data_IF_735362945284
#
_entry.id   IF_735362945284
#
_cell.length_a   1.000
_cell.length_b   1.000
_cell.length_c   1.000
_cell.angle_alpha   90.00
_cell.angle_beta   90.00
_cell.angle_gamma   90.00
#
_symmetry.space_group_name_H-M   'P 1'
#
loop_
_entity.id
_entity.type
_entity.pdbx_description
1 polymer ?
#
# COMPACT_ATOMS: atom_id res chain seq x y z
N UNK A 1 43.18 33.66 -18.15
CA UNK A 1 42.69 34.08 -16.92
C UNK A 1 41.34 33.78 -16.56
N UNK A 2 41.27 33.22 -15.08
CA UNK A 2 40.13 32.91 -14.46
C UNK A 2 39.67 33.50 -13.56
N UNK A 3 38.17 33.82 -13.72
CA UNK A 3 37.30 34.71 -13.01
C UNK A 3 37.73 35.12 -11.33
N UNK A 4 37.99 35.73 -10.97
CA UNK A 4 37.42 36.43 -9.55
C UNK A 4 36.53 36.58 -8.80
N UNK A 5 36.18 35.74 -7.40
CA UNK A 5 34.67 36.15 -7.23
C UNK A 5 34.65 36.84 -5.84
N UNK A 6 33.77 37.61 -5.90
CA UNK A 6 33.89 39.13 -4.27
C UNK A 6 32.94 38.19 -3.32
N UNK A 7 32.85 38.05 -2.15
CA UNK A 7 31.99 37.50 -1.46
C UNK A 7 31.37 38.91 -0.31
N UNK A 8 30.71 39.65 -0.65
CA UNK A 8 30.04 41.02 0.10
C UNK A 8 29.27 40.26 1.27
N UNK A 9 29.87 40.11 2.36
CA UNK A 9 29.03 39.72 3.76
C UNK A 9 27.84 41.08 4.39
N UNK A 10 26.58 40.70 4.94
CA UNK A 10 25.62 41.32 5.24
C UNK A 10 25.88 42.51 6.16
N UNK A 11 27.39 42.74 7.02
CA UNK A 11 27.62 43.87 7.16
C UNK A 11 28.82 44.55 6.64
N UNK A 12 29.13 44.68 4.94
CA UNK A 12 29.70 45.38 4.58
C UNK A 12 31.07 45.22 4.38
N UNK A 13 31.77 43.64 5.06
CA UNK A 13 33.58 43.13 5.21
C UNK A 13 33.76 42.80 4.15
N UNK A 14 34.94 42.82 2.95
CA UNK A 14 34.82 42.34 1.52
C UNK A 14 36.32 41.41 2.24
N UNK A 15 36.04 40.61 1.62
CA UNK A 15 37.55 39.60 1.80
C UNK A 15 37.76 38.86 0.39
N UNK A 16 38.71 38.86 -0.03
CA UNK A 16 39.65 38.55 -1.57
C UNK A 16 40.16 36.75 -1.09
N UNK A 17 39.48 35.62 -1.78
CA UNK A 17 40.27 34.33 -1.30
C UNK A 17 40.67 33.71 -2.98
N UNK A 18 42.17 33.95 -2.87
CA UNK A 18 42.67 33.13 -3.60
C UNK A 18 43.04 31.76 -3.48
N UNK A 19 42.44 30.83 -4.68
CA UNK A 19 42.16 29.74 -4.24
C UNK A 19 42.93 28.82 -5.86
N UNK A 20 44.27 28.72 -5.06
CA UNK A 20 45.36 27.75 -5.95
C UNK A 20 45.69 26.40 -5.33
N UNK A 21 44.40 25.66 -4.29
CA UNK A 21 45.07 25.05 -3.72
C UNK A 21 43.75 23.59 -2.93
N UNK A 22 42.93 24.42 -3.76
CA UNK A 22 41.71 23.07 -3.59
C UNK A 22 41.10 22.12 -4.90
N UNK A 23 41.67 21.11 -4.69
CA UNK A 23 41.18 19.94 -6.09
C UNK A 23 39.97 19.25 -5.91
N UNK A 24 38.80 19.20 -5.35
CA UNK A 24 37.92 18.97 -5.41
C UNK A 24 36.42 19.61 -4.70
N UNK A 25 35.16 19.63 -5.21
CA UNK A 25 34.08 20.05 -4.91
C UNK A 25 33.58 20.04 -2.69
N UNK A 26 34.03 18.66 -2.05
CA UNK A 26 34.62 18.70 -1.09
C UNK A 26 35.25 19.95 -0.60
N UNK A 27 36.26 19.92 -1.17
CA UNK A 27 37.35 21.10 -0.19
C UNK A 27 36.40 22.26 0.01
N UNK A 28 35.95 22.93 -0.81
CA UNK A 28 35.30 23.98 -1.33
C UNK A 28 34.08 24.01 0.23
N UNK A 29 33.79 23.03 0.20
CA UNK A 29 32.28 22.46 0.98
C UNK A 29 32.60 22.62 2.45
N UNK A 30 33.94 22.10 2.65
CA UNK A 30 34.68 22.11 4.12
C UNK A 30 35.03 23.57 4.68
N UNK A 31 35.74 24.10 3.75
CA UNK A 31 36.43 24.90 4.09
C UNK A 31 35.69 26.54 4.34
N UNK A 32 34.56 26.66 3.59
CA UNK A 32 33.11 27.37 4.27
C UNK A 32 31.90 27.07 5.12
N UNK A 33 32.07 25.86 5.25
CA UNK A 33 31.61 25.15 6.86
C UNK A 33 32.10 24.63 7.95
N UNK A 34 33.30 25.47 8.42
CA UNK A 34 33.35 25.22 9.95
C UNK A 34 32.33 24.82 10.69
N UNK A 35 31.80 23.61 10.44
CA UNK A 35 31.06 23.48 11.89
C UNK A 35 31.53 22.96 13.01
N UNK A 36 31.42 23.82 13.93
CA UNK A 36 31.08 22.67 15.21
C UNK A 36 30.12 21.51 15.34
N UNK A 37 30.54 20.70 16.02
CA UNK A 37 29.97 19.69 15.74
C UNK A 37 29.58 19.46 17.43
N UNK A 38 28.24 19.91 17.38
CA UNK A 38 27.62 20.17 18.33
C UNK A 38 27.42 18.20 19.06
N UNK A 39 27.53 17.47 19.62
CA UNK A 39 27.25 16.41 20.08
C UNK A 39 25.71 15.92 19.52
N UNK A 40 25.54 15.29 18.63
CA UNK A 40 24.31 14.80 18.49
C UNK A 40 23.53 13.29 19.06
N UNK A 41 23.89 13.14 20.71
CA UNK A 41 23.70 11.86 21.27
C UNK A 41 22.27 11.79 21.84
N UNK A 42 21.64 13.28 22.22
CA UNK A 42 20.31 13.26 22.43
C UNK A 42 19.23 14.09 21.72
N UNK A 43 19.50 13.93 20.16
CA UNK A 43 18.09 14.28 19.55
C UNK A 43 17.27 13.04 18.99
N UNK A 44 16.07 13.05 20.05
CA UNK A 44 15.19 11.96 19.52
C UNK A 44 14.74 12.17 18.39
N UNK A 45 14.79 11.73 17.26
CA UNK A 45 13.94 11.89 15.98
C UNK A 45 12.74 11.78 16.30
N UNK A 46 11.84 11.01 17.33
CA UNK A 46 10.67 10.87 17.55
C UNK A 46 10.21 12.37 17.88
N UNK A 47 10.74 13.22 18.31
CA UNK A 47 10.17 14.54 18.69
C UNK A 47 10.72 15.57 18.17
N UNK A 48 11.19 15.31 17.18
CA UNK A 48 11.27 16.81 15.33
C UNK A 48 10.31 15.96 14.69
N UNK A 49 9.14 17.18 14.60
CA UNK A 49 7.77 17.02 13.51
C UNK A 49 8.52 17.22 12.96
N UNK A 50 9.20 16.40 11.56
CA UNK A 50 9.65 17.25 9.97
C UNK A 50 8.81 17.65 9.32
N UNK A 51 7.16 17.90 9.46
CA UNK A 51 6.34 17.88 8.87
C UNK A 51 6.25 19.31 8.86
N UNK A 52 6.43 20.50 7.58
CA UNK A 52 6.48 21.94 7.32
C UNK A 52 5.07 22.16 8.64
N UNK A 53 5.17 23.41 9.11
CA UNK A 53 4.65 23.83 10.30
C UNK A 53 2.88 23.93 9.32
N UNK A 54 2.92 23.73 8.01
CA UNK A 54 1.71 24.24 7.78
C UNK A 54 1.09 22.86 6.96
N UNK A 55 1.12 21.49 7.97
CA UNK A 55 0.45 20.04 7.42
C UNK A 55 -0.03 19.98 8.42
N UNK A 56 0.18 19.81 9.66
CA UNK A 56 -0.06 20.00 10.73
C UNK A 56 -1.59 19.23 10.82
N UNK A 57 -2.58 19.79 10.25
CA UNK A 57 -3.85 19.59 9.55
C UNK A 57 -4.11 18.37 8.96
N UNK A 58 -3.22 18.58 7.82
CA UNK A 58 -3.00 16.99 7.38
C UNK A 58 -2.23 15.83 8.15
N UNK A 59 -1.17 15.68 9.02
CA UNK A 59 -1.34 15.10 9.56
C UNK A 59 -2.31 14.40 10.69
N UNK A 60 -2.80 15.57 11.41
CA UNK A 60 -4.37 15.14 11.86
C UNK A 60 -5.41 14.24 11.09
N UNK A 61 -5.67 14.34 9.89
CA UNK A 61 -6.80 13.39 9.58
C UNK A 61 -6.34 12.34 9.18
N UNK A 62 -4.83 12.20 8.20
CA UNK A 62 -4.15 11.25 8.40
C UNK A 62 -3.98 9.92 9.83
N UNK A 63 -3.50 10.74 10.56
CA UNK A 63 -3.56 9.94 11.82
C UNK A 63 -4.96 9.62 12.30
N UNK A 64 -6.45 10.20 12.05
CA UNK A 64 -7.57 10.00 11.99
C UNK A 64 -7.99 8.98 11.42
N UNK A 65 -7.78 8.77 10.44
CA UNK A 65 -7.77 8.20 9.31
C UNK A 65 -7.20 6.43 9.32
N UNK A 66 -5.92 6.45 9.86
CA UNK A 66 -5.69 5.35 10.22
C UNK A 66 -5.72 4.80 11.69
N UNK A 67 -6.08 4.94 12.48
CA UNK A 67 -6.01 4.92 13.49
C UNK A 67 -7.90 4.31 13.46
N UNK A 68 -8.79 5.01 12.44
CA UNK A 68 -10.19 4.37 12.35
C UNK A 68 -10.29 3.16 11.52
N UNK A 69 -9.02 3.13 10.81
CA UNK A 69 -8.71 1.60 9.80
C UNK A 69 -8.33 0.32 10.32
N UNK A 70 -7.28 0.65 11.60
CA UNK A 70 -6.29 -0.02 12.45
C UNK A 70 -7.89 -0.49 13.47
N UNK A 71 -8.51 0.54 14.07
CA UNK A 71 -9.49 -0.46 14.95
C UNK A 71 -10.24 -1.40 14.11
N UNK A 72 -10.48 -0.62 13.57
CA UNK A 72 -12.25 -1.28 13.14
C UNK A 72 -11.81 -2.88 11.87
N UNK A 73 -10.43 -2.90 11.51
CA UNK A 73 -9.73 -3.87 10.87
C UNK A 73 -9.58 -5.04 12.31
N UNK A 74 -8.96 -4.43 13.47
CA UNK A 74 -8.74 -5.18 14.46
C UNK A 74 -9.59 -5.93 14.96
N UNK A 75 -10.59 -4.93 15.51
CA UNK A 75 -12.20 -5.20 16.14
C UNK A 75 -12.80 -6.38 15.27
N UNK A 76 -13.01 -6.36 13.89
CA UNK A 76 -14.05 -6.09 12.66
C UNK A 76 -13.39 -8.01 12.48
N UNK A 77 -12.24 -8.08 12.43
CA UNK A 77 -11.51 -9.11 11.50
C UNK A 77 -10.84 -10.33 12.56
N UNK A 78 -10.62 -9.76 13.69
CA UNK A 78 -9.35 -10.41 14.54
C UNK A 78 -8.26 -11.03 13.91
N UNK A 79 -7.52 -10.19 13.35
CA UNK A 79 -6.16 -10.00 12.68
C UNK A 79 -4.68 -10.33 13.03
N UNK A 80 -4.10 -11.40 13.36
CA UNK A 80 -2.56 -10.93 13.56
C UNK A 80 -1.83 -10.35 13.10
N UNK A 81 -1.26 -8.97 13.99
CA UNK A 81 -0.49 -7.62 13.13
C UNK A 81 1.42 -8.46 12.87
N UNK A 82 1.28 -8.47 11.51
CA UNK A 82 2.67 -8.99 11.34
C UNK A 82 3.47 -7.45 10.80
N UNK A 83 5.16 -7.63 10.25
CA UNK A 83 5.72 -6.69 9.55
C UNK A 83 6.89 -7.05 8.31
N UNK A 84 6.44 -6.95 7.43
CA UNK A 84 7.49 -7.64 6.65
C UNK A 84 8.52 -6.62 5.88
N UNK A 85 9.66 -7.25 5.27
CA UNK A 85 10.80 -6.15 5.10
C UNK A 85 9.90 -5.25 3.60
N UNK A 86 10.83 -4.14 3.52
CA UNK A 86 10.50 -3.08 2.33
C UNK A 86 11.47 -3.61 1.02
N UNK A 87 12.45 -3.93 1.26
CA UNK A 87 13.13 -4.62 0.43
C UNK A 87 13.41 -6.07 0.31
N UNK A 88 13.40 -6.87 -0.93
CA UNK A 88 13.32 -8.41 -1.25
C UNK A 88 14.67 -8.77 -1.64
N UNK A 89 15.36 -9.88 -1.67
CA UNK A 89 16.27 -10.61 -3.03
C UNK A 89 15.19 -10.87 -4.27
N UNK A 90 15.41 -10.46 -5.48
CA UNK A 90 14.32 -10.89 -6.32
C UNK A 90 14.84 -12.67 -6.24
N UNK A 91 13.58 -12.86 -7.25
CA UNK A 91 13.66 -14.85 -7.34
C UNK A 91 12.35 -14.93 -8.72
N UNK A 92 12.60 -15.95 -9.06
CA UNK A 92 11.79 -16.42 -9.95
C UNK A 92 10.12 -16.75 -9.45
N UNK A 93 9.73 -16.82 -8.24
CA UNK A 93 8.11 -16.77 -7.55
C UNK A 93 7.81 -15.00 -7.49
N UNK A 94 8.86 -14.26 -7.16
CA UNK A 94 8.53 -12.29 -6.95
C UNK A 94 8.14 -12.24 -8.43
N UNK A 95 9.51 -12.50 -9.37
CA UNK A 95 8.85 -12.25 -10.74
C UNK A 95 7.38 -13.00 -11.34
N UNK A 96 7.21 -14.03 -11.14
CA UNK A 96 6.29 -14.25 -11.44
C UNK A 96 4.55 -13.60 -10.59
N UNK A 97 4.57 -13.66 -9.57
CA UNK A 97 3.59 -12.62 -8.33
C UNK A 97 3.55 -11.57 -9.13
N UNK A 98 4.86 -10.48 -9.96
CA UNK A 98 4.98 -9.30 -10.58
C UNK A 98 3.99 -9.29 -11.53
N UNK A 99 4.55 -10.55 -12.50
CA UNK A 99 3.89 -10.60 -13.60
C UNK A 99 2.32 -10.91 -13.85
N UNK A 100 1.93 -11.54 -12.38
CA UNK A 100 0.44 -11.82 -12.15
C UNK A 100 -0.19 -10.85 -11.58
N UNK A 101 0.22 -9.50 -10.96
CA UNK A 101 -0.29 -8.59 -10.63
C UNK A 101 -0.21 -7.30 -11.89
N UNK A 102 1.07 -6.97 -12.70
CA UNK A 102 1.32 -6.43 -13.29
C UNK A 102 1.71 -4.98 -12.76
N UNK A 103 2.42 -5.24 -11.46
CA UNK A 103 2.96 -3.96 -10.91
C UNK A 103 4.20 -3.68 -11.48
N UNK A 104 4.51 -2.46 -11.97
CA UNK A 104 6.08 -2.17 -12.18
C UNK A 104 6.66 -1.67 -10.40
N UNK A 105 7.70 -2.36 -9.98
CA UNK A 105 8.80 -2.23 -9.23
C UNK A 105 10.12 -1.46 -9.57
N UNK A 106 10.39 -1.37 -8.49
CA UNK A 106 11.81 -0.60 -8.38
C UNK A 106 12.68 -1.75 -8.06
N UNK A 107 13.67 -1.79 -8.56
CA UNK A 107 15.33 -2.17 -8.38
C UNK A 107 16.16 -1.90 -7.98
N UNK A 108 16.63 -2.28 -6.99
CA UNK A 108 17.52 -2.04 -5.97
C UNK A 108 18.73 -3.14 -6.22
N UNK A 109 19.77 -2.28 -7.76
CA UNK A 109 20.66 -3.04 -8.05
C UNK A 109 20.13 -4.37 -9.16
N UNK A 110 20.62 -5.21 -9.31
CA UNK A 110 20.20 -6.05 -9.94
C UNK A 110 19.25 -7.39 -9.40
N UNK A 111 19.90 -7.40 -8.45
CA UNK A 111 19.45 -8.40 -7.32
C UNK A 111 17.91 -8.17 -6.31
N UNK A 112 17.59 -6.88 -6.15
CA UNK A 112 17.30 -6.42 -4.66
C UNK A 112 15.46 -6.19 -5.37
N UNK A 113 14.41 -5.79 -4.60
CA UNK A 113 13.22 -5.14 -5.56
C UNK A 113 12.78 -4.18 -4.18
N UNK A 114 12.07 -2.91 -4.57
CA UNK A 114 11.50 -2.43 -3.45
C UNK A 114 10.30 -3.33 -3.53
N UNK A 115 9.30 -3.38 -2.34
CA UNK A 115 8.10 -4.18 -2.61
C UNK A 115 6.71 -3.23 -3.04
N UNK A 116 6.24 -3.97 -4.07
CA UNK A 116 5.01 -3.14 -4.87
C UNK A 116 3.81 -3.26 -4.13
N UNK A 117 3.87 -4.09 -2.90
CA UNK A 117 2.64 -4.69 -2.41
C UNK A 117 3.14 -5.48 -0.88
N UNK A 118 2.20 -5.34 -0.10
CA UNK A 118 2.36 -6.08 1.57
C UNK A 118 2.39 -7.56 1.03
N UNK A 119 1.59 -7.94 0.02
CA UNK A 119 1.84 -9.62 -0.98
C UNK A 119 2.79 -10.14 -0.95
N UNK A 120 4.18 -9.43 -1.45
CA UNK A 120 5.26 -9.72 -1.87
C UNK A 120 6.34 -10.11 -0.36
N UNK A 121 6.15 -9.30 0.66
CA UNK A 121 6.32 -9.91 2.31
C UNK A 121 5.69 -10.58 2.56
N UNK A 122 4.19 -10.71 2.68
CA UNK A 122 3.17 -12.03 2.78
C UNK A 122 3.19 -13.71 2.42
N UNK A 123 3.72 -13.47 0.96
CA UNK A 123 3.61 -14.94 0.62
C UNK A 123 5.24 -15.37 0.55
N UNK A 124 6.80 -14.47 0.85
CA UNK A 124 7.75 -14.57 0.89
C UNK A 124 7.71 -15.51 2.25
N UNK A 125 6.77 -14.90 3.48
CA UNK A 125 6.97 -15.46 4.34
C UNK A 125 6.51 -16.86 4.57
N UNK A 126 5.17 -17.06 4.13
CA UNK A 126 4.52 -18.58 4.11
C UNK A 126 5.06 -19.24 2.78
N UNK A 127 5.95 -19.37 2.30
CA UNK A 127 6.78 -20.13 1.31
C UNK A 127 6.92 -21.19 1.98
N UNK A 128 6.48 -22.02 0.31
CA UNK A 128 6.92 -23.35 0.71
C UNK A 128 5.66 -24.46 2.03
N UNK A 129 5.09 -23.45 3.11
CA UNK A 129 4.16 -23.78 4.18
C UNK A 129 3.33 -24.88 3.52
N UNK A 130 2.87 -25.72 4.66
CA UNK A 130 1.85 -26.52 4.47
C UNK A 130 1.00 -26.62 6.05
N UNK A 131 0.02 -25.49 6.21
CA UNK A 131 -1.21 -25.56 6.85
C UNK A 131 -2.15 -26.19 7.56
N UNK A 132 -2.63 -26.53 8.32
CA UNK A 132 -3.28 -27.46 8.51
C UNK A 132 -4.99 -26.90 9.35
N UNK A 133 -6.05 -27.76 8.90
CA UNK A 133 -7.39 -27.35 9.14
C UNK A 133 -8.01 -26.42 10.23
N UNK A 134 -7.52 -26.37 10.95
CA UNK A 134 -7.33 -26.01 12.59
C UNK A 134 -6.87 -24.64 12.83
N UNK A 135 -5.94 -24.13 12.00
CA UNK A 135 -5.24 -23.27 11.74
C UNK A 135 -6.05 -21.88 11.30
N UNK A 136 -7.13 -22.43 10.60
CA UNK A 136 -7.58 -21.60 9.13
C UNK A 136 -8.93 -20.81 9.91
N UNK A 137 -9.42 -20.08 9.47
CA UNK A 137 -8.75 -19.06 8.58
C UNK A 137 -7.51 -18.41 9.31
N UNK A 138 -6.54 -18.09 8.89
CA UNK A 138 -5.35 -17.24 9.16
C UNK A 138 -5.48 -16.09 8.64
N UNK A 139 -5.78 -14.87 9.34
CA UNK A 139 -5.78 -13.23 8.95
C UNK A 139 -4.25 -12.90 9.26
N UNK A 140 -3.75 -12.13 8.53
CA UNK A 140 -2.70 -11.38 8.71
C UNK A 140 -3.22 -9.69 8.34
N UNK A 141 -2.58 -9.41 8.83
CA UNK A 141 -2.59 -7.33 8.68
C UNK A 141 -1.42 -6.46 8.91
N UNK A 142 -1.52 -6.21 7.29
CA UNK A 142 0.21 -5.20 7.57
C UNK A 142 -0.21 -3.68 7.23
N UNK A 143 0.42 -2.87 7.90
CA UNK A 143 0.89 -1.57 7.72
C UNK A 143 1.64 -1.18 6.81
N UNK A 144 1.77 -1.59 5.55
CA UNK A 144 3.26 -1.98 4.60
C UNK A 144 3.64 -0.17 3.91
N UNK A 145 4.61 -0.85 3.74
CA UNK A 145 5.52 0.97 2.74
C UNK A 145 5.68 0.20 1.36
N UNK A 146 5.09 0.48 0.30
CA UNK A 146 4.83 0.31 -0.92
C UNK A 146 5.69 1.28 -1.74
N UNK A 147 6.32 0.89 -2.69
CA UNK A 147 7.00 1.45 -4.26
C UNK A 147 6.47 0.35 -4.98
N UNK A 148 5.92 1.91 -6.47
CA UNK A 148 5.40 1.46 -7.55
C UNK A 148 6.08 2.44 -8.39
N UNK A 149 6.48 2.13 -9.84
CA UNK A 149 6.42 3.07 -10.79
C UNK A 149 5.48 3.17 -11.26
N UNK A 150 5.08 4.63 -11.30
CA UNK A 150 3.94 5.26 -12.25
C UNK A 150 3.99 6.08 -13.17
N UNK A 151 3.34 5.73 -13.81
CA UNK A 151 3.63 6.77 -14.91
C UNK A 151 3.53 8.33 -15.23
N UNK A 152 4.36 9.15 -15.14
CA UNK A 152 4.44 10.78 -14.50
C UNK A 152 3.40 11.40 -14.64
N UNK A 153 2.54 11.26 -15.78
CA UNK A 153 1.40 12.12 -15.93
C UNK A 153 0.16 12.11 -14.86
N UNK A 154 0.16 11.18 -14.16
CA UNK A 154 -0.71 10.27 -13.18
C UNK A 154 -0.42 11.65 -11.66
N UNK A 155 -2.04 11.69 -11.37
CA UNK A 155 -1.93 12.41 -10.25
C UNK A 155 -1.55 12.02 -9.12
N UNK A 156 -0.28 12.58 -8.23
CA UNK A 156 0.73 12.33 -6.91
C UNK A 156 -0.19 11.66 -6.06
N UNK A 157 -1.06 12.17 -6.00
CA UNK A 157 -2.41 11.66 -3.97
C UNK A 157 -3.06 10.30 -4.63
N UNK A 158 -3.73 10.17 -5.69
CA UNK A 158 -4.19 9.39 -6.75
C UNK A 158 -3.53 8.31 -6.95
N UNK A 159 -2.10 8.51 -7.23
CA UNK A 159 -1.75 7.13 -7.96
C UNK A 159 0.05 7.35 -7.21
N UNK A 160 0.51 7.45 -5.94
CA UNK A 160 1.81 7.91 -5.56
C UNK A 160 2.63 6.95 -5.86
N UNK A 161 4.09 6.92 -6.11
CA UNK A 161 5.03 6.31 -6.48
C UNK A 161 5.14 5.27 -5.10
N UNK A 162 5.84 6.22 -3.68
CA UNK A 162 5.43 5.40 -2.55
C UNK A 162 4.18 5.45 -1.94
N UNK A 163 3.80 4.77 -1.05
CA UNK A 163 2.51 4.78 -0.42
C UNK A 163 2.54 4.05 0.91
N UNK A 164 1.32 4.10 1.46
CA UNK A 164 1.19 3.18 3.27
C UNK A 164 0.10 2.78 2.76
N UNK A 165 0.05 1.37 2.71
CA UNK A 165 -0.77 0.33 2.58
C UNK A 165 -1.54 -0.56 3.42
N UNK A 166 -2.76 -0.17 4.54
CA UNK A 166 -3.21 -1.35 5.10
C UNK A 166 -3.82 -2.63 4.37
N UNK A 167 -3.18 -3.37 4.29
CA UNK A 167 -3.72 -4.87 3.51
C UNK A 167 -3.82 -5.71 4.70
N UNK A 168 -4.78 -6.78 4.46
CA UNK A 168 -5.35 -7.77 5.05
C UNK A 168 -5.35 -8.76 4.39
N UNK A 169 -4.20 -10.58 4.59
CA UNK A 169 -4.33 -11.57 3.90
C UNK A 169 -5.15 -12.32 4.70
N UNK A 170 -5.96 -13.12 4.12
CA UNK A 170 -6.69 -14.18 4.42
C UNK A 170 -6.31 -15.64 3.75
N UNK A 171 -5.79 -16.77 4.54
CA UNK A 171 -5.03 -17.87 4.23
C UNK A 171 -6.92 -18.71 4.53
N UNK A 172 -7.59 -19.42 3.73
CA UNK A 172 -8.91 -19.85 3.93
C UNK A 172 -8.87 -20.92 2.88
N UNK A 173 -9.99 -22.30 3.54
CA UNK A 173 -10.54 -23.28 2.74
C UNK A 173 -11.89 -23.26 2.74
N UNK A 174 -12.56 -23.11 3.76
CA UNK A 174 -13.93 -23.19 3.75
C UNK A 174 -14.60 -22.10 4.01
N UNK A 175 -16.20 -21.60 3.53
CA UNK A 175 -16.64 -20.38 3.78
C UNK A 175 -16.40 -19.19 3.44
N UNK A 176 -15.18 -18.99 1.92
CA UNK A 176 -14.84 -17.97 1.79
C UNK A 176 -15.19 -16.72 1.17
N UNK A 177 -16.33 -16.83 0.86
CA UNK A 177 -17.91 -15.87 0.49
C UNK A 177 -17.74 -15.25 1.84
N UNK A 178 -18.42 -15.96 2.91
CA UNK A 178 -18.79 -15.59 4.19
C UNK A 178 -17.45 -14.36 4.79
N UNK A 179 -16.50 -14.93 4.55
CA UNK A 179 -14.85 -13.95 4.94
C UNK A 179 -14.87 -12.71 4.54
N UNK A 180 -15.07 -13.03 2.50
CA UNK A 180 -14.86 -11.84 1.94
C UNK A 180 -16.13 -10.68 2.45
N UNK A 181 -17.57 -11.09 2.75
CA UNK A 181 -18.76 -10.47 3.18
C UNK A 181 -17.93 -9.71 4.62
N UNK A 182 -17.13 -10.55 5.76
CA UNK A 182 -16.19 -9.29 6.52
C UNK A 182 -15.82 -8.56 6.36
N UNK A 183 -15.19 -8.49 5.90
CA UNK A 183 -14.02 -7.65 5.50
C UNK A 183 -15.01 -6.34 4.33
N UNK A 184 -15.79 -6.98 3.41
CA UNK A 184 -16.62 -5.94 2.72
C UNK A 184 -17.46 -5.13 3.61
N UNK A 185 -18.09 -5.59 4.92
CA UNK A 185 -18.52 -5.05 6.01
C UNK A 185 -17.72 -4.00 6.61
N UNK A 186 -16.83 -4.44 6.98
CA UNK A 186 -15.78 -3.34 7.88
C UNK A 186 -15.27 -2.79 6.87
N UNK A 187 -14.82 -2.70 5.65
CA UNK A 187 -14.92 -1.78 4.61
C UNK A 187 -15.71 -0.33 4.50
N UNK A 188 -17.05 -1.02 4.28
CA UNK A 188 -17.98 -0.19 4.07
C UNK A 188 -18.64 0.47 5.57
N UNK A 189 -18.18 -0.13 6.54
CA UNK A 189 -18.02 0.78 8.23
C UNK A 189 -17.05 2.09 8.30
N UNK A 190 -15.95 1.58 7.94
CA UNK A 190 -15.15 2.28 7.61
C UNK A 190 -15.03 3.64 7.03
N UNK A 191 -15.62 3.28 5.85
CA UNK A 191 -16.07 4.43 4.53
C UNK A 191 -16.79 5.29 5.41
N UNK A 192 -17.89 4.80 5.72
CA UNK A 192 -19.18 5.48 6.40
C UNK A 192 -18.75 5.92 7.48
N UNK A 193 -18.14 5.78 8.56
CA UNK A 193 -17.21 6.38 9.74
C UNK A 193 -16.94 7.63 8.99
N UNK A 194 -15.68 7.60 7.99
CA UNK A 194 -15.02 8.22 7.09
C UNK A 194 -15.79 9.55 6.69
N UNK A 195 -17.57 9.23 5.96
CA UNK A 195 -18.41 10.05 5.66
C UNK A 195 -18.00 10.13 4.18
N UNK A 196 -17.04 9.26 3.34
CA UNK A 196 -16.78 9.12 2.29
C UNK A 196 -17.69 8.17 1.33
N UNK A 197 -18.20 8.98 0.24
CA UNK A 197 -19.51 8.29 -0.39
C UNK A 197 -18.99 6.96 -1.11
N UNK A 198 -19.87 6.10 -1.34
CA UNK A 198 -18.73 5.05 -2.11
C UNK A 198 -20.16 4.13 -3.25
N UNK A 199 -19.78 3.12 -4.36
CA UNK A 199 -19.93 2.56 -4.75
C UNK A 199 -19.66 1.30 -4.69
N UNK A 200 -20.63 -0.10 -5.08
CA UNK A 200 -19.31 -1.32 -5.43
C UNK A 200 -19.68 -1.46 -6.23
N UNK A 201 -18.54 -2.24 -7.11
CA UNK A 201 -18.38 -2.80 -8.06
C UNK A 201 -17.63 -4.25 -8.32
N UNK A 202 -18.35 -5.26 -8.35
CA UNK A 202 -17.85 -6.72 -8.34
C UNK A 202 -17.23 -7.09 -9.91
N UNK A 203 -16.25 -7.34 -9.75
CA UNK A 203 -15.94 -8.40 -10.97
C UNK A 203 -15.27 -9.70 -10.77
N UNK A 204 -16.33 -10.38 -11.61
CA UNK A 204 -16.69 -12.15 -11.36
C UNK A 204 -16.67 -12.66 -12.43
N UNK A 205 -15.88 -14.14 -13.34
CA UNK A 205 -16.54 -15.07 -13.94
C UNK A 205 -18.32 -15.62 -14.07
N UNK A 206 -18.17 -15.69 -15.59
CA UNK A 206 -19.83 -15.94 -15.85
C UNK A 206 -19.99 -16.92 -14.84
N UNK A 207 -19.03 -18.39 -14.72
CA UNK A 207 -19.15 -19.76 -13.99
C UNK A 207 -19.44 -19.34 -12.58
N UNK A 208 -18.50 -18.59 -12.38
CA UNK A 208 -18.36 -17.92 -10.70
C UNK A 208 -19.53 -17.26 -10.44
N UNK A 209 -19.99 -16.42 -10.88
CA UNK A 209 -21.14 -15.84 -11.12
C UNK A 209 -22.67 -16.70 -10.61
N UNK A 210 -22.77 -17.68 -11.30
CA UNK A 210 -23.97 -18.40 -11.63
C UNK A 210 -23.72 -18.99 -9.94
N UNK A 211 -22.90 -19.42 -9.98
CA UNK A 211 -22.63 -20.51 -8.71
C UNK A 211 -22.89 -19.42 -6.88
N UNK A 212 -22.96 -18.62 -7.28
CA UNK A 212 -22.41 -17.39 -6.19
C UNK A 212 -23.82 -16.06 -6.36
N UNK A 213 -24.72 -16.01 -6.78
CA UNK A 213 -25.31 -15.21 -7.40
C UNK A 213 -26.34 -15.19 -6.25
N UNK A 214 -26.82 -15.79 -5.06
CA UNK A 214 -27.71 -15.58 -4.05
C UNK A 214 -26.41 -14.83 -2.57
N UNK A 215 -25.58 -15.37 -2.55
CA UNK A 215 -24.41 -14.99 -1.26
C UNK A 215 -24.20 -13.71 -1.82
N UNK A 216 -24.15 -13.31 -3.54
CA UNK A 216 -23.98 -11.55 -3.89
C UNK A 216 -25.36 -10.90 -3.58
N UNK A 217 -26.35 -11.35 -3.59
CA UNK A 217 -27.45 -10.52 -3.15
C UNK A 217 -27.77 -10.37 -1.79
N UNK A 218 -27.31 -11.64 -1.06
CA UNK A 218 -27.13 -11.26 0.38
C UNK A 218 -26.12 -10.15 0.60
N UNK A 219 -24.96 -10.15 0.23
CA UNK A 219 -23.69 -9.38 0.64
C UNK A 219 -24.76 -7.68 0.22
N UNK A 220 -25.33 -7.17 -0.77
CA UNK A 220 -25.80 -6.23 -1.19
C UNK A 220 -26.64 -6.17 -0.24
N UNK A 221 -27.48 -6.88 -0.03
CA UNK A 221 -28.62 -6.65 1.11
C UNK A 221 -28.06 -5.82 2.55
N UNK A 222 -27.26 -7.04 3.09
CA UNK A 222 -26.33 -6.51 4.00
C UNK A 222 -25.35 -5.14 4.36
N UNK A 223 -24.99 -5.27 3.08
CA UNK A 223 -24.28 -3.53 3.20
C UNK A 223 -25.10 -2.05 2.81
N UNK A 224 -26.70 -2.65 2.28
CA UNK A 224 -27.76 -1.73 2.03
C UNK A 224 -26.93 -0.79 1.08
N UNK A 225 -26.02 -1.29 -0.09
CA UNK A 225 -25.80 -1.14 -0.80
C UNK A 225 -25.73 -1.57 -2.77
N UNK A 226 -25.96 -1.21 -3.40
CA UNK A 226 -25.62 -1.59 -4.98
C UNK A 226 -24.94 -2.01 -5.34
N UNK A 227 -24.38 -3.09 -5.68
CA UNK A 227 -23.31 -3.60 -6.09
C UNK A 227 -23.51 -3.43 -8.03
N UNK A 228 -22.35 -3.09 -8.56
CA UNK A 228 -22.18 -2.94 -10.04
C UNK A 228 -21.74 -4.37 -10.12
N UNK A 229 -21.90 -5.30 -11.01
CA UNK A 229 -21.52 -6.74 -11.52
C UNK A 229 -20.93 -6.46 -13.09
N UNK A 230 -19.79 -6.93 -13.26
CA UNK A 230 -19.28 -6.69 -14.45
C UNK A 230 -19.12 -8.51 -14.23
N UNK A 231 -19.61 -9.22 -15.38
CA UNK A 231 -19.02 -10.59 -15.64
C UNK A 231 -18.12 -10.30 -17.10
N UNK A 232 -17.00 -11.13 -16.57
CA UNK A 232 -15.86 -10.73 -17.51
C UNK A 232 -15.79 -13.04 -18.22
N UNK A 233 -15.28 -12.91 -19.75
CA UNK A 233 -15.01 -14.20 -19.93
C UNK A 233 -14.07 -15.28 -18.56
N UNK A 234 -14.44 -16.23 -18.93
CA UNK A 234 -13.22 -17.33 -18.13
C UNK A 234 -11.85 -17.11 -18.32
N UNK A 235 -11.83 -16.73 -19.97
CA UNK A 235 -10.24 -16.72 -20.29
C UNK A 235 -9.27 -15.73 -19.40
N UNK A 236 -10.13 -14.86 -18.75
CA UNK A 236 -9.46 -13.60 -18.18
C UNK A 236 -9.59 -13.66 -16.57
N UNK A 237 -8.97 -14.48 -16.14
CA UNK A 237 -7.80 -13.65 -14.67
C UNK A 237 -7.19 -14.75 -13.85
N UNK A 238 -6.44 -14.36 -12.80
CA UNK A 238 -5.94 -15.57 -11.63
C UNK A 238 -6.64 -15.29 -10.65
N UNK A 239 -7.86 -14.32 -10.82
CA UNK A 239 -9.00 -14.40 -9.24
C UNK A 239 -10.12 -14.90 -9.72
N UNK A 240 -10.68 -15.57 -8.68
CA UNK A 240 -12.21 -16.03 -8.56
C UNK A 240 -13.03 -14.35 -8.58
N UNK A 241 -13.07 -13.88 -8.02
CA UNK A 241 -13.33 -12.65 -7.79
C UNK A 241 -13.45 -11.19 -7.47
N UNK A 242 -13.23 -10.18 -7.28
CA UNK A 242 -13.11 -8.80 -7.00
C UNK A 242 -13.88 -7.77 -7.31
N UNK A 243 -13.93 -7.68 -5.65
CA UNK A 243 -15.12 -6.73 -4.97
C UNK A 243 -14.10 -5.13 -5.02
N UNK A 244 -14.38 -3.97 -5.68
CA UNK A 244 -13.84 -2.68 -5.54
C UNK A 244 -14.80 -2.10 -5.07
N UNK A 245 -14.58 -0.73 -4.08
CA UNK A 245 -15.24 0.19 -3.56
C UNK A 245 -14.54 1.69 -4.32
N UNK A 246 -15.63 2.05 -5.20
CA UNK A 246 -15.05 3.44 -6.13
C UNK A 246 -16.13 4.89 -5.64
N UNK A 247 -15.01 5.00 -5.32
CA UNK A 247 -15.36 7.11 -5.12
C UNK A 247 -14.99 7.95 -6.29
N UNK A 248 -16.42 8.70 -6.70
CA UNK A 248 -16.39 9.71 -7.82
C UNK A 248 -16.24 11.20 -6.64
N UNK A 249 -15.16 12.00 -7.67
CA UNK A 249 -14.58 12.69 -7.28
C UNK A 249 -15.10 13.77 -7.29
N UNK A 250 -15.19 15.36 -7.07
CA UNK A 250 -15.95 16.65 -7.12
C UNK A 250 -15.63 17.06 -8.63
N UNK A 251 -14.18 16.29 -9.28
CA UNK A 251 -14.32 16.28 -10.92
C UNK A 251 -14.70 15.56 -11.58
N UNK A 252 -15.75 14.48 -10.98
CA UNK A 252 -16.44 13.68 -11.91
C UNK A 252 -15.27 11.97 -12.25
N UNK A 253 -14.27 12.21 -11.75
CA UNK A 253 -13.29 10.93 -11.95
C UNK A 253 -13.66 9.96 -10.64
N UNK A 254 -13.68 8.67 -11.34
CA UNK A 254 -13.63 7.58 -10.71
C UNK A 254 -12.77 7.27 -9.59
N UNK A 255 -12.74 6.76 -8.80
CA UNK A 255 -10.92 6.19 -7.83
C UNK A 255 -11.44 4.94 -7.32
N UNK A 256 -10.90 4.23 -7.55
CA UNK A 256 -11.06 2.50 -6.76
C UNK A 256 -9.94 2.71 -5.59
N UNK A 257 -10.91 2.59 -4.30
CA UNK A 257 -10.63 2.71 -2.58
C UNK A 257 -9.81 1.63 -2.73
N UNK A 258 -10.91 0.97 -2.08
CA UNK A 258 -10.62 -0.42 -1.76
C UNK A 258 -10.34 -2.32 -2.36
N UNK A 259 -9.92 -2.90 -2.06
CA UNK A 259 -10.52 -4.20 -2.84
C UNK A 259 -10.25 -5.79 -1.95
N UNK A 260 -11.29 -6.12 -2.24
CA UNK A 260 -11.33 -7.70 -1.42
C UNK A 260 -11.46 -8.63 -2.95
N UNK A 261 -10.56 -9.36 -3.08
CA UNK A 261 -10.11 -10.75 -3.94
C UNK A 261 -9.72 -11.86 -3.56
N UNK A 262 -10.48 -12.92 -4.00
CA UNK A 262 -10.39 -13.96 -3.98
C UNK A 262 -9.06 -14.82 -5.04
N UNK A 263 -7.91 -15.08 -4.48
CA UNK A 263 -7.17 -15.53 -5.62
C UNK A 263 -6.72 -17.25 -5.15
N UNK A 264 -6.67 -18.27 -6.15
CA UNK A 264 -6.03 -19.46 -5.61
C UNK A 264 -4.60 -19.17 -7.02
N UNK A 265 -4.40 -18.42 -7.66
CA UNK A 265 -2.80 -19.08 -8.07
C UNK A 265 -1.55 -18.14 -7.35
N UNK A 266 -2.03 -17.57 -6.18
CA UNK A 266 -0.75 -16.71 -5.73
C UNK A 266 -0.18 -18.23 -4.85
N UNK A 267 -1.17 -19.03 -4.22
CA UNK A 267 -1.12 -20.09 -3.09
C UNK A 267 -0.07 -21.34 -4.04
N UNK A 268 -0.58 -21.24 -5.50
CA UNK A 268 0.60 -22.03 -6.39
C UNK A 268 1.92 -21.61 -6.66
N UNK A 269 1.78 -20.31 -6.93
CA UNK A 269 3.36 -19.72 -7.11
C UNK A 269 4.41 -20.07 -6.08
N UNK A 270 3.45 -19.52 -4.62
CA UNK A 270 4.09 -19.71 -3.34
C UNK A 270 4.41 -21.23 -2.49
N UNK A 271 4.03 -21.92 -3.17
CA UNK A 271 3.60 -23.53 -2.93
C UNK A 271 3.03 -23.85 -1.11
N UNK A 272 2.03 -22.74 -1.34
CA UNK A 272 1.26 -22.41 0.20
C UNK A 272 0.23 -23.70 0.15
N UNK A 273 0.73 -24.69 1.04
CA UNK A 273 -0.78 -26.07 1.22
C UNK A 273 -1.41 -25.50 2.39
N UNK A 274 -2.54 -26.51 2.62
CA UNK A 274 -3.64 -26.60 3.65
C UNK A 274 -3.68 -28.52 3.11
N UNK A 275 -2.95 -29.04 4.25
CA UNK A 275 -2.73 -30.52 4.35
C UNK A 275 -2.30 -31.26 2.86
N UNK A 276 -1.11 -30.53 1.88
CA UNK A 276 -1.20 -31.15 0.59
C UNK A 276 -1.71 -30.41 -0.60
N UNK A 277 -2.90 -30.05 -0.10
CA UNK A 277 -3.77 -29.36 -1.21
C UNK A 277 -3.36 -27.68 -1.65
N UNK A 278 -4.30 -27.11 -2.22
CA UNK A 278 -3.86 -25.46 -2.61
C UNK A 278 -4.69 -24.82 -1.65
N UNK A 279 -4.31 -23.96 -1.30
CA UNK A 279 -5.64 -23.05 -0.41
C UNK A 279 -5.86 -21.84 -1.29
N UNK A 280 -6.99 -21.48 -0.73
CA UNK A 280 -7.75 -20.05 -1.30
C UNK A 280 -6.75 -18.83 -0.63
N UNK A 281 -6.98 -17.65 -1.22
CA UNK A 281 -6.37 -16.64 -0.55
C UNK A 281 -6.87 -15.60 -0.41
N UNK A 282 -7.58 -14.66 0.14
CA UNK A 282 -8.29 -13.87 0.57
C UNK A 282 -7.24 -12.53 0.75
N UNK A 283 -6.88 -11.48 -0.38
CA UNK A 283 -6.17 -9.79 -0.58
C UNK A 283 -6.94 -9.20 -0.60
N UNK A 284 -7.14 -8.14 0.61
CA UNK A 284 -7.87 -6.92 0.97
C UNK A 284 -7.06 -6.53 1.61
N UNK A 285 -6.81 -4.66 1.08
CA UNK A 285 -6.82 -3.60 0.85
C UNK A 285 -8.02 -2.46 1.05
N UNK A 286 -8.17 -1.69 2.73
CA UNK A 286 -9.17 -0.39 2.15
C UNK A 286 -8.89 0.23 1.02
N UNK A 287 -7.09 0.51 0.30
CA UNK A 287 -6.73 1.39 -0.22
C UNK A 287 -5.66 1.47 0.26
N UNK A 288 -4.61 2.85 -0.38
CA UNK A 288 -3.43 3.41 0.31
C UNK A 288 -4.41 4.55 1.12
N UNK A 289 -3.47 4.98 2.16
CA UNK A 289 -3.69 6.00 3.37
C UNK A 289 -3.73 7.05 2.27
N UNK A 290 -2.79 7.49 1.43
CA UNK A 290 -2.82 8.93 0.51
C UNK A 290 -3.99 8.98 -0.72
N UNK A 291 -4.68 7.75 -1.05
CA UNK A 291 -5.63 7.88 -1.96
C UNK A 291 -6.98 8.05 -0.97
N UNK A 292 -6.99 7.54 0.52
CA UNK A 292 -7.87 7.45 1.30
C UNK A 292 -7.77 9.23 1.83
N UNK A 293 -7.11 9.53 2.07
CA UNK A 293 -6.62 10.55 2.77
C UNK A 293 -7.22 12.16 1.40
N UNK A 294 -6.53 11.73 0.16
CA UNK A 294 -7.05 12.31 -1.06
C UNK A 294 -8.63 12.49 -0.79
N UNK A 295 -9.46 11.08 -1.00
CA UNK A 295 -11.03 11.41 -0.41
C UNK A 295 -11.86 11.61 0.27
N UNK A 296 -10.91 11.83 1.37
CA UNK A 296 -11.31 12.47 2.45
C UNK A 296 -11.85 13.79 2.75
N UNK A 297 -10.22 14.39 2.31
CA UNK A 297 -10.03 15.92 1.89
C UNK A 297 -11.41 16.61 0.70
N UNK A 298 -11.52 15.90 -0.25
CA UNK A 298 -12.54 15.95 -1.61
C UNK A 298 -13.78 15.66 -1.29
N UNK A 299 -14.45 14.62 -0.24
CA UNK A 299 -15.53 14.25 -0.15
C UNK A 299 -16.45 15.82 0.88
#
# INVERSE_FOLDING_TARGET
MVGYYKYISKFGNEEEINIDILESDKDVYNFFHKEKKINCKNIYVSNIDYTPIYQKELLKYFNYIKETIEKEIKDGLAVEEIKTTTILKNNERLEELQKLFGLQQFKCNEEYILVPASDFGVFSLYKDVNLKQDQLPIRLYEFAKCYRIEEKKKDSLKRPTTFNLPDVHCFIDKNVYEEVKKHLVIYSKILKILEIPFFISLRISEKEYQEKKEIIRNIAKELEKDIIVNIVPNSIKYWESKFKYIYKDSNNEYIQLSTVQVDYKTSNIFKIKMEGKNIKIIHSSIGSMERLLYSYLDK
#
